data_IF_690248956617
#
_entry.id   IF_690248956617
#
_cell.length_a   1.000
_cell.length_b   1.000
_cell.length_c   1.000
_cell.angle_alpha   90.00
_cell.angle_beta   90.00
_cell.angle_gamma   90.00
#
_symmetry.space_group_name_H-M   'P 1'
#
loop_
_entity.id
_entity.type
_entity.pdbx_description
1 polymer ?
#
# COMPACT_ATOMS: atom_id res chain seq x y z
N UNK A 1 -2.99 6.18 11.76
CA UNK A 1 -2.63 6.17 10.17
C UNK A 1 -1.74 7.54 9.49
N UNK A 2 -2.89 8.75 9.79
CA UNK A 2 -2.36 10.07 9.56
C UNK A 2 -1.11 10.61 10.09
N UNK A 3 -0.97 10.63 11.23
CA UNK A 3 0.37 11.09 11.51
C UNK A 3 1.62 10.38 10.99
N UNK A 4 1.77 8.77 10.72
CA UNK A 4 2.54 8.36 10.38
C UNK A 4 3.12 9.06 8.44
N UNK A 5 1.98 8.79 8.37
CA UNK A 5 1.72 9.45 6.82
C UNK A 5 2.56 10.55 6.73
N UNK A 6 2.12 11.47 7.31
CA UNK A 6 2.89 12.75 7.69
C UNK A 6 4.70 12.67 7.82
N UNK A 7 4.54 12.07 8.65
CA UNK A 7 6.65 11.58 9.26
C UNK A 7 7.12 10.82 7.76
N UNK A 8 6.09 9.57 7.41
CA UNK A 8 6.78 9.09 5.93
C UNK A 8 6.09 8.99 5.22
N UNK A 9 6.03 9.55 4.14
CA UNK A 9 5.08 9.74 3.53
C UNK A 9 5.41 8.96 2.18
N UNK A 10 6.29 8.27 1.69
CA UNK A 10 7.21 7.16 0.59
C UNK A 10 5.76 6.09 0.55
N UNK A 11 5.74 5.81 -0.64
CA UNK A 11 4.48 4.75 -0.94
C UNK A 11 5.38 3.32 -0.14
N UNK A 12 6.67 3.41 -0.05
CA UNK A 12 7.36 1.95 0.53
C UNK A 12 6.39 1.85 1.83
N UNK A 13 6.21 2.66 2.67
CA UNK A 13 5.47 2.31 4.09
C UNK A 13 4.36 2.08 4.20
N UNK A 14 3.14 2.10 2.97
CA UNK A 14 1.79 2.33 2.90
C UNK A 14 1.55 1.16 3.96
N UNK A 15 1.47 0.16 3.29
CA UNK A 15 0.99 -1.50 4.00
C UNK A 15 1.36 -1.71 5.37
N UNK A 16 2.97 -1.27 5.81
CA UNK A 16 3.38 -0.96 7.25
C UNK A 16 2.26 -0.13 7.84
N UNK A 17 1.97 1.59 7.54
CA UNK A 17 1.01 2.62 8.31
C UNK A 17 -0.11 1.99 8.36
N UNK A 18 -0.35 1.39 7.64
CA UNK A 18 -1.96 0.53 7.55
C UNK A 18 -2.04 -0.64 8.71
N UNK A 19 -1.20 -1.50 8.03
CA UNK A 19 -1.42 -2.80 9.40
C UNK A 19 -0.82 -2.25 10.61
N UNK A 20 -0.04 -1.03 10.94
CA UNK A 20 0.50 -0.44 12.15
C UNK A 20 -1.37 -0.06 12.96
N UNK A 21 -1.90 0.29 11.86
CA UNK A 21 -2.91 1.04 12.40
C UNK A 21 -4.26 -0.04 12.69
N UNK A 22 -4.42 -0.58 12.47
CA UNK A 22 -5.10 -2.26 12.43
C UNK A 22 -4.66 -2.94 14.12
N UNK A 23 -3.29 -3.04 14.42
CA UNK A 23 -2.69 -3.22 15.16
C UNK A 23 -2.99 -2.40 15.91
N UNK A 24 -2.83 -1.11 16.19
CA UNK A 24 -3.59 0.02 17.26
C UNK A 24 -4.68 -0.24 17.57
N UNK A 25 -6.01 -1.02 16.80
CA UNK A 25 -7.33 -1.15 17.14
C UNK A 25 -7.78 -1.94 17.68
N UNK A 26 -6.72 -3.52 17.32
CA UNK A 26 -6.87 -4.40 18.02
C UNK A 26 -7.08 -4.19 20.08
N UNK A 27 -6.72 -2.98 20.48
CA UNK A 27 -6.13 -2.87 21.68
C UNK A 27 -7.86 -1.54 22.16
N UNK A 28 -8.82 -1.68 21.12
CA UNK A 28 -9.79 -0.52 21.54
C UNK A 28 -11.39 -1.69 21.83
N UNK A 29 -12.02 -1.23 22.65
CA UNK A 29 -13.14 -1.98 22.99
C UNK A 29 -14.15 -2.57 21.68
N UNK A 30 -14.82 -3.45 21.71
CA UNK A 30 -15.02 -3.75 20.68
C UNK A 30 -16.56 -3.08 20.83
N UNK A 31 -17.53 -1.92 21.14
CA UNK A 31 -18.12 -1.03 20.62
C UNK A 31 -17.19 0.33 20.04
N UNK A 32 -15.94 -0.11 19.95
CA UNK A 32 -14.99 1.10 19.65
C UNK A 32 -14.31 0.98 18.23
N UNK A 33 -14.56 -1.00 18.32
CA UNK A 33 -13.57 -1.36 16.75
C UNK A 33 -15.13 -1.57 16.05
N UNK A 34 -16.56 -1.15 16.56
CA UNK A 34 -17.51 -1.23 15.35
C UNK A 34 -17.64 -0.44 14.70
N UNK A 35 -17.21 0.85 15.26
CA UNK A 35 -16.98 2.14 14.74
C UNK A 35 -15.41 2.25 13.88
N UNK A 36 -14.22 2.15 14.65
CA UNK A 36 -12.98 2.05 13.81
C UNK A 36 -12.69 1.43 12.56
N UNK A 37 -13.10 -0.12 12.53
CA UNK A 37 -13.01 -0.68 11.67
C UNK A 37 -13.55 -1.06 10.30
N UNK A 38 -14.55 -0.45 10.29
CA UNK A 38 -15.14 0.24 8.81
C UNK A 38 -14.53 1.16 8.33
N UNK A 39 -14.77 2.36 9.47
CA UNK A 39 -13.08 3.37 8.86
C UNK A 39 -11.66 3.16 8.34
N UNK A 40 -11.33 2.16 9.07
CA UNK A 40 -9.52 1.84 8.76
C UNK A 40 -10.34 1.08 7.35
N UNK A 41 -11.05 -0.01 7.09
CA UNK A 41 -11.56 -0.80 6.06
C UNK A 41 -11.63 0.54 4.79
N UNK A 42 -12.70 1.34 4.92
CA UNK A 42 -12.40 2.71 3.75
C UNK A 42 -11.35 3.53 3.48
N UNK A 43 -10.46 3.51 4.89
CA UNK A 43 -9.18 4.20 4.35
C UNK A 43 -8.20 3.20 3.92
N UNK A 44 -8.18 1.97 3.47
CA UNK A 44 -7.37 1.26 3.03
C UNK A 44 -6.80 1.53 1.55
N UNK A 45 -6.99 2.25 1.18
CA UNK A 45 -6.17 2.91 -0.60
C UNK A 45 -4.95 2.85 -0.15
N UNK A 46 -4.32 3.03 1.15
CA UNK A 46 -2.67 2.86 1.51
C UNK A 46 -2.42 1.43 1.28
N UNK A 47 -3.21 0.44 1.93
CA UNK A 47 -2.77 -0.95 1.59
C UNK A 47 -3.48 -1.54 0.32
N UNK A 48 -3.77 -0.74 -0.36
CA UNK A 48 -4.06 -1.11 -2.06
C UNK A 48 -3.34 -2.48 -2.62
N UNK A 49 -3.92 -3.47 -3.15
CA UNK A 49 -3.00 -5.33 -2.91
C UNK A 49 -1.87 -4.33 -3.92
N UNK A 50 -1.70 -3.68 -5.18
CA UNK A 50 -0.62 -2.92 -5.26
C UNK A 50 0.35 -2.52 -4.85
N UNK A 51 -0.30 -1.60 -3.30
CA UNK A 51 1.01 -1.24 -2.43
C UNK A 51 1.81 -2.19 -1.49
N UNK A 52 0.83 -3.32 -1.29
CA UNK A 52 1.64 -4.42 -0.69
C UNK A 52 3.01 -4.79 -0.99
N UNK A 53 2.73 -5.29 -2.31
CA UNK A 53 4.15 -5.96 -3.08
C UNK A 53 5.35 -4.83 -3.23
N UNK A 54 4.96 -3.24 -3.15
CA UNK A 54 5.85 -2.16 -3.16
C UNK A 54 6.70 -1.78 -1.92
N UNK A 55 5.72 -2.35 -0.71
CA UNK A 55 6.43 -2.01 0.65
C UNK A 55 7.31 -3.33 0.55
N UNK A 56 7.09 -4.88 0.46
CA UNK A 56 7.61 -5.97 0.57
C UNK A 56 9.21 -5.70 -0.04
N UNK A 57 9.36 -5.04 -1.21
CA UNK A 57 10.27 -4.56 -1.89
C UNK A 57 11.40 -3.95 -0.91
N UNK A 58 10.68 -3.14 -0.24
CA UNK A 58 11.58 -2.17 0.73
C UNK A 58 11.31 -3.03 2.59
N UNK A 59 11.44 -3.91 2.26
CA UNK A 59 11.41 -4.34 4.03
C UNK A 59 12.69 -4.58 4.36
N UNK A 60 13.04 -4.56 5.52
CA UNK A 60 14.20 -5.14 6.22
C UNK A 60 14.81 -6.64 6.14
N UNK A 61 13.77 -7.43 5.91
CA UNK A 61 13.89 -9.03 6.15
C UNK A 61 14.03 -9.59 4.29
N UNK A 62 15.66 -10.01 3.86
CA UNK A 62 15.76 -10.06 2.52
C UNK A 62 14.71 -11.41 2.28
N UNK A 63 14.07 -12.40 2.89
CA UNK A 63 13.17 -12.98 2.41
C UNK A 63 11.52 -12.66 1.78
N UNK A 64 11.08 -11.31 2.85
CA UNK A 64 9.93 -10.70 1.75
C UNK A 64 10.29 -10.15 1.02
N UNK A 65 11.66 -8.91 0.45
CA UNK A 65 11.92 -8.92 -0.67
C UNK A 65 12.05 -9.68 -1.81
N UNK A 66 12.30 -11.12 -1.77
CA UNK A 66 12.27 -12.26 -2.32
C UNK A 66 10.86 -12.38 -2.72
N UNK A 67 10.40 -12.61 -1.74
CA UNK A 67 8.48 -13.16 -2.31
C UNK A 67 8.03 -11.91 -2.89
N UNK A 68 8.26 -10.57 -2.07
CA UNK A 68 7.42 -9.64 -3.27
C UNK A 68 8.40 -9.50 -5.50
N UNK A 69 9.24 -9.79 -4.89
CA UNK A 69 9.39 -9.78 -6.81
C UNK A 69 9.05 -11.40 -7.28
N UNK A 70 8.71 -12.22 -6.48
CA UNK A 70 8.56 -13.56 -6.93
C UNK A 70 7.11 -13.38 -7.10
N UNK A 71 6.24 -12.44 -6.44
CA UNK A 71 4.83 -12.24 -6.49
C UNK A 71 4.38 -11.32 -7.74
N UNK A 72 5.62 -10.52 -7.99
CA UNK A 72 5.78 -9.73 -8.96
C UNK A 72 5.36 -10.47 -10.72
N UNK A 73 6.12 -11.32 -10.80
CA UNK A 73 6.73 -12.17 -12.07
C UNK A 73 4.93 -12.83 -11.46
N UNK A 74 4.63 -13.74 -10.85
CA UNK A 74 3.98 -14.48 -10.73
C UNK A 74 2.38 -14.00 -11.67
N UNK A 75 2.25 -12.20 -11.02
CA UNK A 75 1.28 -11.41 -11.36
C UNK A 75 1.22 -10.90 -12.81
N UNK A 76 2.32 -10.70 -13.68
CA UNK A 76 2.92 -10.86 -15.22
C UNK A 76 2.48 -11.72 -15.65
N UNK A 77 2.52 -13.20 -14.97
CA UNK A 77 2.24 -13.92 -16.09
C UNK A 77 0.90 -13.92 -16.37
N UNK A 78 0.18 -14.18 -15.29
CA UNK A 78 -1.13 -13.99 -14.99
C UNK A 78 -1.47 -12.83 -15.71
N UNK A 79 -1.64 -11.50 -15.97
CA UNK A 79 -2.07 -10.49 -16.47
C UNK A 79 -1.72 -11.04 -18.10
N UNK A 80 -0.72 -11.11 -18.84
CA UNK A 80 -0.48 -11.89 -20.41
C UNK A 80 -1.32 -12.59 -20.41
N UNK A 81 -1.37 -13.66 -20.11
CA UNK A 81 -2.22 -15.17 -20.11
C UNK A 81 -3.84 -14.94 -20.18
N UNK A 82 -4.01 -13.80 -19.38
CA UNK A 82 -5.55 -13.06 -19.59
C UNK A 82 -5.47 -12.33 -20.66
N UNK A 83 -4.39 -11.15 -21.27
CA UNK A 83 -4.81 -10.67 -22.16
C UNK A 83 -4.53 -11.53 -23.29
N UNK A 84 -3.98 -12.51 -23.84
CA UNK A 84 -3.88 -13.59 -24.98
C UNK A 84 -5.35 -14.05 -25.15
N UNK A 85 -6.35 -14.35 -24.07
CA UNK A 85 -7.64 -14.98 -24.28
C UNK A 85 -9.19 -13.86 -24.86
N UNK A 86 -8.53 -12.79 -24.43
CA UNK A 86 -9.25 -11.37 -24.70
C UNK A 86 -8.99 -10.32 -25.59
N UNK A 87 -9.75 -10.53 -26.55
CA UNK A 87 -9.37 -9.01 -27.62
C UNK A 87 -10.22 -7.79 -26.74
N UNK A 88 -9.37 -7.27 -26.53
CA UNK A 88 -9.70 -5.63 -26.12
C UNK A 88 -10.56 -5.35 -25.49
N UNK A 89 -10.89 -5.79 -24.06
CA UNK A 89 -11.20 -4.83 -23.19
C UNK A 89 -10.48 -3.53 -22.64
N UNK A 90 -10.88 -2.63 -22.82
CA UNK A 90 -10.23 -1.90 -22.28
C UNK A 90 -9.65 -1.58 -20.87
N UNK A 91 -8.41 -2.09 -20.75
CA UNK A 91 -7.14 -2.15 -19.62
C UNK A 91 -7.46 -1.17 -18.40
N UNK A 92 -9.19 -0.63 -18.20
CA UNK A 92 -9.22 0.25 -17.00
C UNK A 92 -8.97 -0.74 -15.79
N UNK A 93 -8.02 -0.36 -14.69
CA UNK A 93 -7.62 -0.85 -13.56
C UNK A 93 -8.84 -0.35 -12.62
N UNK A 94 -9.92 -1.53 -12.66
CA UNK A 94 -11.02 -0.74 -11.68
C UNK A 94 -10.22 -0.72 -9.92
N UNK A 95 -10.39 0.04 -9.38
CA UNK A 95 -10.28 0.26 -7.59
C UNK A 95 -11.05 -0.44 -7.29
N UNK A 96 -10.72 -1.84 -6.53
CA UNK A 96 -11.34 -2.16 -5.68
C UNK A 96 -10.79 -2.62 -4.42
N UNK A 97 -11.42 -2.06 -3.45
CA UNK A 97 -10.93 -1.88 -1.93
C UNK A 97 -10.65 -3.52 -1.66
N UNK A 98 -9.84 -4.02 -1.40
CA UNK A 98 -9.30 -5.83 -0.84
C UNK A 98 -9.89 -6.02 0.27
N UNK A 99 -10.53 -7.28 0.54
CA UNK A 99 -10.86 -7.54 1.99
C UNK A 99 -9.67 -7.49 2.58
N UNK A 100 -9.52 -6.43 3.53
CA UNK A 100 -8.48 -6.86 4.21
C UNK A 100 -8.69 -7.83 5.57
N UNK A 101 -7.92 -8.45 5.79
CA UNK A 101 -7.58 -9.23 7.23
C UNK A 101 -7.20 -8.55 8.16
N UNK A 102 -8.05 -7.99 9.31
CA UNK A 102 -8.12 -6.86 10.60
C UNK A 102 -6.99 -8.02 11.07
N UNK A 103 -7.07 -9.03 11.75
CA UNK A 103 -6.40 -10.24 12.24
C UNK A 103 -5.04 -10.30 12.29
N UNK A 104 -4.31 -9.61 11.13
CA UNK A 104 -3.13 -10.19 9.91
C UNK A 104 -2.13 -9.92 11.17
N UNK A 105 -1.04 -10.61 11.38
CA UNK A 105 0.10 -10.55 12.34
C UNK A 105 0.96 -9.87 11.56
N UNK A 106 1.19 -10.18 10.14
CA UNK A 106 2.22 -9.72 9.54
C UNK A 106 1.50 -8.70 8.27
N UNK A 107 2.25 -7.43 8.06
CA UNK A 107 1.34 -6.66 6.77
C UNK A 107 1.35 -7.26 5.57
N UNK A 108 2.00 -8.55 5.62
CA UNK A 108 2.35 -9.21 4.12
C UNK A 108 1.06 -9.66 3.75
N UNK A 109 0.32 -10.40 5.22
CA UNK A 109 -0.85 -11.03 5.42
C UNK A 109 -2.02 -10.58 5.09
N UNK A 110 -1.98 -9.09 4.98
CA UNK A 110 -3.44 -7.85 4.84
C UNK A 110 -4.13 -8.60 3.96
N UNK A 111 -3.85 -8.79 2.32
CA UNK A 111 -4.70 -8.66 1.22
C UNK A 111 -4.43 -10.62 1.12
N UNK A 112 -5.96 -10.95 0.44
CA UNK A 112 -5.66 -12.04 -0.30
C UNK A 112 -5.42 -11.83 -1.57
N UNK A 113 -4.32 -12.74 -2.08
CA UNK A 113 -3.35 -12.72 -3.47
C UNK A 113 -4.39 -13.19 -4.62
N UNK A 114 -5.39 -12.99 -4.80
CA UNK A 114 -6.10 -13.67 -5.22
C UNK A 114 -6.99 -12.70 -6.88
N UNK A 115 -6.94 -11.88 -6.26
CA UNK A 115 -7.22 -10.58 -7.13
C UNK A 115 -6.31 -9.44 -7.21
N UNK A 116 -4.82 -9.73 -7.24
CA UNK A 116 -3.75 -8.80 -7.05
C UNK A 116 -3.66 -8.61 -8.49
N UNK A 117 -3.45 -7.14 -9.10
CA UNK A 117 -2.68 -6.81 -10.31
C UNK A 117 -1.19 -6.22 -10.20
N UNK A 118 -0.62 -6.63 -10.74
CA UNK A 118 0.63 -5.73 -10.70
C UNK A 118 0.80 -4.42 -10.86
N UNK A 119 1.60 -3.82 -9.82
CA UNK A 119 1.83 -2.69 -9.76
C UNK A 119 2.39 -2.09 -10.54
N UNK A 120 1.59 -0.36 -11.15
CA UNK A 120 1.83 0.21 -12.17
C UNK A 120 3.62 0.78 -12.03
N UNK A 121 4.04 1.02 -11.09
CA UNK A 121 5.36 1.14 -10.53
C UNK A 121 6.65 0.19 -10.52
N UNK A 122 5.94 -1.19 -10.93
CA UNK A 122 6.97 -2.06 -11.38
C UNK A 122 7.12 -2.60 -12.66
N UNK A 123 5.73 -2.41 -13.54
CA UNK A 123 6.05 -2.38 -14.64
C UNK A 123 7.03 -2.55 -15.69
N UNK A 124 7.80 -0.84 -15.42
CA UNK A 124 9.23 -0.39 -16.28
C UNK A 124 10.25 -1.07 -15.82
N UNK A 125 10.07 -2.46 -14.94
CA UNK A 125 11.52 -3.11 -15.22
C UNK A 125 11.11 -4.37 -15.69
N UNK A 126 12.25 -4.89 -16.65
CA UNK A 126 11.83 -6.34 -17.14
C UNK A 126 11.85 -7.29 -16.68
N UNK A 127 11.32 -7.91 -16.69
CA UNK A 127 11.14 -9.61 -16.47
C UNK A 127 12.92 -10.10 -16.16
N UNK A 128 13.69 -10.06 -16.57
CA UNK A 128 15.24 -10.01 -16.56
C UNK A 128 15.81 -9.59 -15.47
N UNK A 129 15.32 -8.62 -15.37
CA UNK A 129 15.70 -7.19 -14.32
C UNK A 129 15.02 -7.91 -12.87
N UNK A 130 14.05 -8.35 -12.91
CA UNK A 130 13.54 -8.61 -11.56
C UNK A 130 13.71 -10.41 -10.84
N UNK A 131 14.23 -10.58 -12.25
CA UNK A 131 15.01 -12.15 -11.86
C UNK A 131 16.13 -12.21 -11.16
N UNK A 132 16.94 -11.01 -11.98
CA UNK A 132 18.82 -10.93 -11.47
C UNK A 132 18.16 -10.22 -9.73
N UNK A 133 17.40 -9.43 -9.69
CA UNK A 133 17.33 -8.52 -8.63
C UNK A 133 16.61 -9.81 -7.30
N UNK A 134 16.16 -11.14 -8.08
CA UNK A 134 15.69 -12.31 -7.14
C UNK A 134 16.95 -13.12 -6.18
N UNK A 135 17.96 -13.00 -7.47
CA UNK A 135 19.24 -13.64 -7.02
C UNK A 135 19.90 -12.79 -6.54
N UNK A 136 20.39 -11.61 -6.94
CA UNK A 136 20.89 -10.76 -6.26
C UNK A 136 20.15 -9.17 -5.28
N UNK A 137 19.89 -9.06 -4.35
CA UNK A 137 19.06 -7.89 -3.68
C UNK A 137 19.26 -7.20 -3.52
N UNK A 138 20.89 -6.78 -3.55
CA UNK A 138 21.53 -5.50 -3.76
C UNK A 138 20.74 -4.80 -4.85
N UNK A 139 20.41 -4.90 -6.00
CA UNK A 139 20.15 -4.74 -7.44
C UNK A 139 18.26 -3.69 -6.73
N UNK A 140 17.81 -4.37 -5.70
CA UNK A 140 16.27 -3.80 -5.07
C UNK A 140 16.67 -2.46 -4.56
N UNK A 141 17.76 -2.54 -3.61
CA UNK A 141 18.52 -0.90 -2.88
C UNK A 141 18.90 -0.14 -4.21
N UNK A 142 19.68 -0.37 -5.00
CA UNK A 142 20.28 0.06 -6.26
C UNK A 142 19.63 0.99 -7.54
N UNK A 143 18.56 -0.02 -7.74
CA UNK A 143 18.19 0.39 -8.80
C UNK A 143 16.49 0.42 -8.74
N UNK A 144 16.43 -0.55 -8.23
CA UNK A 144 14.64 -0.32 -8.01
C UNK A 144 13.61 0.50 -7.07
N UNK A 145 14.59 0.73 -5.40
CA UNK A 145 13.53 1.46 -4.73
C UNK A 145 14.59 2.90 -5.37
N UNK A 146 15.39 3.23 -5.32
CA UNK A 146 15.05 4.87 -5.63
C UNK A 146 14.39 5.59 -6.40
N UNK A 147 14.03 4.86 -7.42
CA UNK A 147 12.85 5.48 -8.55
C UNK A 147 11.15 5.09 -8.01
N UNK A 148 11.21 4.40 -6.95
CA UNK A 148 9.82 4.52 -5.98
C UNK A 148 9.39 5.02 -4.59
N UNK A 149 10.71 5.43 -3.73
CA UNK A 149 10.53 6.02 -2.84
C UNK A 149 10.26 7.07 -2.35
N UNK A 150 10.83 7.81 -3.80
CA UNK A 150 10.27 9.51 -3.52
C UNK A 150 8.85 9.64 -3.94
N UNK A 151 7.65 8.67 -4.09
CA UNK A 151 6.40 8.92 -3.87
C UNK A 151 5.87 8.79 -3.15
N UNK A 152 5.13 9.44 -2.93
CA UNK A 152 4.03 9.95 -1.77
C UNK A 152 3.17 8.50 -1.95
N UNK A 153 2.36 8.16 -0.77
CA UNK A 153 1.41 6.86 -0.74
C UNK A 153 0.08 7.73 -0.53
N UNK A 154 -0.04 8.85 -0.05
CA UNK A 154 -1.47 9.70 -0.55
C UNK A 154 -1.40 10.50 -1.53
N UNK A 155 -2.32 10.86 -2.88
CA UNK A 155 -3.00 12.08 -3.18
C UNK A 155 -2.70 13.68 -2.57
N UNK A 156 -2.17 14.14 -3.34
CA UNK A 156 -2.40 15.77 -3.08
C UNK A 156 -3.70 16.63 -2.35
N UNK A 157 -4.37 15.76 -2.99
CA UNK A 157 -6.16 16.42 -2.47
C UNK A 157 -5.64 15.45 -1.04
N UNK A 158 -5.71 14.84 -0.15
CA UNK A 158 -5.34 14.21 1.17
C UNK A 158 -5.04 15.13 1.90
N UNK A 159 -3.86 15.55 1.37
CA UNK A 159 -2.84 17.00 2.06
C UNK A 159 -3.78 18.24 2.71
N UNK A 160 -4.68 18.75 1.05
CA UNK A 160 -4.80 20.00 1.36
C UNK A 160 -5.95 19.75 1.89
N UNK A 161 -6.99 18.46 2.00
CA UNK A 161 -8.42 17.96 3.10
C UNK A 161 -7.74 18.24 4.75
N UNK A 162 -6.43 17.75 4.94
CA UNK A 162 -6.39 17.78 6.17
C UNK A 162 -5.54 19.35 6.56
N UNK A 163 -5.09 19.56 5.34
CA UNK A 163 -5.08 21.22 5.78
C UNK A 163 -6.07 22.05 6.30
N UNK A 164 -7.01 22.02 5.62
CA UNK A 164 -8.57 22.52 5.79
C UNK A 164 -8.86 22.18 6.80
N UNK A 165 -9.38 21.30 7.46
CA UNK A 165 -9.36 20.35 8.61
C UNK A 165 -8.83 21.00 9.54
N UNK A 166 -7.69 21.26 9.66
CA UNK A 166 -6.59 21.60 10.80
C UNK A 166 -6.95 22.76 11.04
N UNK A 167 -6.94 24.15 9.92
CA UNK A 167 -7.30 25.20 10.27
C UNK A 167 -8.51 25.57 10.84
N UNK A 168 -9.61 24.76 10.25
CA UNK A 168 -10.90 25.27 11.10
C UNK A 168 -10.85 24.64 12.13
N UNK A 169 -10.28 23.61 12.72
CA UNK A 169 -10.25 22.82 14.15
C UNK A 169 -9.49 23.62 14.65
N UNK A 170 -8.52 24.55 14.20
CA UNK A 170 -7.88 25.67 15.47
C UNK A 170 -8.56 27.17 15.51
N UNK A 171 -9.49 27.54 14.32
CA UNK A 171 -9.95 28.51 14.65
C UNK A 171 -11.18 28.69 15.41
N UNK A 172 -11.57 27.24 15.55
CA UNK A 172 -12.53 26.41 16.49
C UNK A 172 -12.33 26.62 18.14
N UNK A 173 -11.05 27.20 18.14
CA UNK A 173 -10.35 26.87 19.60
C UNK A 173 -10.12 28.09 19.85
N UNK A 174 -9.65 29.12 18.91
CA UNK A 174 -9.40 30.31 19.40
C UNK A 174 -11.30 31.12 19.12
N UNK A 175 -12.02 30.35 18.59
CA UNK A 175 -13.39 31.29 18.59
C UNK A 175 -14.03 31.13 19.74
N UNK A 176 -13.98 30.12 20.84
CA UNK A 176 -14.02 29.83 21.91
C UNK A 176 -13.87 30.30 23.22
N UNK A 177 -12.98 31.04 23.48
CA UNK A 177 -12.18 32.11 24.40
C UNK A 177 -12.18 31.57 25.71
N UNK A 178 -11.32 30.13 25.61
CA UNK A 178 -10.46 29.91 26.86
C UNK A 178 -8.77 30.61 26.98
#
# INVERSE_FOLDING_TARGET
>A
MWFKIKTKPSVIYGAQHFHQSIVLSRYLSSDLKDVIDPVIKRNGCIGHPENVPISMLADDRNSIRKLALRRILKLRKVKRSAATTTITTNNIRIFILPAFDLCAMDYVDLIKWENVTEPALTERFSDDKITEAIVSTTIIQEAILPTIKGLPCHPQAAERIVKVVTEAAADHLEGTGL
#
